data_IF_964836949856
#
_entry.id   IF_964836949856
#
_cell.length_a   1.000
_cell.length_b   1.000
_cell.length_c   1.000
_cell.angle_alpha   90.00
_cell.angle_beta   90.00
_cell.angle_gamma   90.00
#
_symmetry.space_group_name_H-M   'P 1'
#
loop_
_entity.id
_entity.type
_entity.pdbx_description
1 polymer ?
#
# COMPACT_ATOMS: atom_id res chain seq x y z
N UNK A 1 6.82 3.41 7.32
CA UNK A 1 7.84 3.19 6.98
C UNK A 1 8.27 3.51 5.56
N UNK A 2 9.47 3.89 5.14
CA UNK A 2 9.78 4.17 3.82
C UNK A 2 9.63 3.67 2.52
N UNK A 3 8.82 3.84 1.37
CA UNK A 3 8.64 2.89 0.40
C UNK A 3 9.25 3.13 -0.46
N UNK A 4 10.46 1.90 -1.05
CA UNK A 4 11.70 1.85 -1.77
C UNK A 4 11.17 1.33 -2.95
N UNK A 5 11.16 1.01 -3.70
CA UNK A 5 10.21 0.20 -5.14
C UNK A 5 10.71 0.24 -6.40
N UNK A 6 11.51 1.02 -6.79
CA UNK A 6 13.08 1.39 -7.32
C UNK A 6 13.94 0.13 -7.00
N UNK A 7 14.52 -0.63 -8.36
CA UNK A 7 15.52 -1.45 -7.75
C UNK A 7 15.19 -2.88 -7.47
N UNK A 8 13.88 -2.83 -6.88
CA UNK A 8 13.17 -4.13 -5.96
C UNK A 8 12.87 -5.44 -6.82
N UNK A 9 13.15 -5.48 -7.90
CA UNK A 9 12.74 -6.25 -9.34
C UNK A 9 14.24 -6.83 -8.97
N UNK A 10 15.67 -6.58 -8.37
CA UNK A 10 16.91 -6.98 -8.85
C UNK A 10 17.48 -7.39 -7.77
N UNK A 11 18.62 -8.51 -7.72
CA UNK A 11 18.79 -9.55 -6.65
C UNK A 11 18.99 -8.46 -5.36
N UNK A 12 19.93 -7.80 -5.87
CA UNK A 12 20.46 -6.82 -4.85
C UNK A 12 19.52 -5.50 -3.97
N UNK A 13 18.70 -5.74 -4.66
CA UNK A 13 17.47 -4.41 -3.64
C UNK A 13 18.47 -2.83 -3.31
N UNK A 14 19.38 -2.55 -4.77
CA UNK A 14 20.05 -1.41 -4.42
C UNK A 14 19.53 -0.31 -3.42
N UNK A 15 18.63 0.26 -4.35
CA UNK A 15 17.99 1.26 -3.38
C UNK A 15 17.72 1.06 -1.96
N UNK A 16 16.68 0.12 -1.25
CA UNK A 16 16.85 -0.74 -0.14
C UNK A 16 18.04 -0.61 0.35
N UNK A 17 18.68 -1.23 0.04
CA UNK A 17 19.96 -1.48 0.94
C UNK A 17 21.07 -0.06 1.21
N UNK A 18 20.85 0.85 0.27
CA UNK A 18 21.32 2.49 0.72
C UNK A 18 20.65 3.12 1.78
N UNK A 19 19.29 2.80 1.45
CA UNK A 19 18.49 3.13 2.48
C UNK A 19 18.69 2.36 3.70
N UNK A 20 19.09 2.13 4.44
CA UNK A 20 19.66 0.94 5.50
C UNK A 20 18.68 -0.18 5.73
N UNK A 21 17.94 -0.21 4.70
CA UNK A 21 17.32 -1.79 4.62
C UNK A 21 18.22 -2.89 3.60
N UNK A 22 18.39 -3.95 5.14
CA UNK A 22 19.07 -5.32 4.13
C UNK A 22 18.31 -6.13 3.44
N UNK A 23 17.28 -5.79 2.60
CA UNK A 23 16.57 -6.83 2.05
C UNK A 23 16.95 -7.53 0.72
N UNK A 24 17.99 -7.79 0.45
CA UNK A 24 18.27 -8.40 -0.69
C UNK A 24 17.09 -10.07 -1.11
N UNK A 25 17.11 -10.60 -2.16
CA UNK A 25 16.13 -11.21 -2.54
C UNK A 25 16.14 -12.53 -1.70
N UNK A 26 17.45 -13.16 -1.02
CA UNK A 26 16.74 -13.89 -0.04
C UNK A 26 17.09 -13.72 1.30
N UNK A 27 16.76 -12.57 1.90
CA UNK A 27 16.63 -12.14 3.13
C UNK A 27 15.65 -11.13 3.46
N UNK A 28 14.54 -11.43 4.13
CA UNK A 28 13.82 -10.07 4.63
C UNK A 28 14.21 -9.03 5.82
N UNK A 29 14.78 -8.04 4.74
CA UNK A 29 15.24 -7.01 5.56
C UNK A 29 14.07 -5.58 6.41
N UNK A 30 13.05 -6.16 6.57
CA UNK A 30 12.04 -5.74 7.38
C UNK A 30 11.60 -6.39 8.53
N UNK A 31 11.84 -7.52 8.63
CA UNK A 31 11.20 -8.23 9.61
C UNK A 31 12.12 -7.80 11.15
N UNK A 32 13.68 -7.59 11.19
CA UNK A 32 14.09 -7.03 12.32
C UNK A 32 13.83 -5.91 12.76
N UNK A 33 13.77 -4.95 12.27
CA UNK A 33 12.99 -3.65 12.37
C UNK A 33 11.36 -3.46 12.99
N UNK A 34 10.24 -4.68 12.10
CA UNK A 34 9.22 -4.92 12.75
C UNK A 34 8.95 -5.22 13.88
N UNK A 35 9.98 -6.63 14.48
CA UNK A 35 10.32 -7.27 15.81
C UNK A 35 10.55 -5.88 16.65
N UNK A 36 11.60 -5.04 16.15
CA UNK A 36 11.56 -3.87 17.08
C UNK A 36 10.76 -3.27 17.56
N UNK A 37 9.69 -2.33 16.24
CA UNK A 37 8.73 -1.56 16.97
C UNK A 37 7.31 -2.18 17.14
N UNK A 38 7.31 -3.74 17.22
CA UNK A 38 6.17 -4.20 17.79
C UNK A 38 6.12 -3.75 19.72
N UNK A 39 7.44 -3.70 20.05
CA UNK A 39 7.80 -3.40 21.17
C UNK A 39 7.18 -1.95 21.82
N UNK A 40 6.77 -1.14 20.83
CA UNK A 40 6.21 0.01 21.39
C UNK A 40 4.59 0.30 20.35
N UNK A 41 4.27 -0.40 20.63
CA UNK A 41 2.57 -0.41 20.21
C UNK A 41 2.46 0.49 19.02
N UNK A 42 3.09 0.39 17.81
CA UNK A 42 3.19 1.64 16.68
C UNK A 42 1.92 0.65 15.60
N UNK A 43 1.51 1.91 15.16
CA UNK A 43 0.53 1.61 13.42
C UNK A 43 1.83 1.67 12.57
N UNK A 44 2.04 0.72 11.64
CA UNK A 44 3.11 0.70 10.61
C UNK A 44 2.34 1.60 9.80
N UNK A 45 2.59 2.75 8.89
CA UNK A 45 2.02 3.12 8.01
C UNK A 45 2.91 3.05 6.80
N UNK A 46 1.79 2.32 5.26
CA UNK A 46 2.57 1.86 4.08
C UNK A 46 2.25 3.12 3.37
N UNK A 47 2.63 3.18 1.83
CA UNK A 47 2.18 3.85 1.04
C UNK A 47 1.92 2.87 -0.17
N UNK A 48 0.38 3.05 -0.32
CA UNK A 48 -0.04 2.46 -1.75
C UNK A 48 0.29 3.42 -3.12
N UNK A 49 0.52 2.65 -3.81
CA UNK A 49 0.50 3.23 -5.44
C UNK A 49 0.03 2.74 -6.14
N UNK A 50 -0.72 3.46 -7.52
CA UNK A 50 -1.29 3.21 -8.44
C UNK A 50 -0.73 2.69 -9.77
N UNK A 51 -1.62 2.08 -10.65
CA UNK A 51 -1.21 1.57 -11.78
C UNK A 51 -0.01 2.55 -12.50
N UNK A 52 -0.35 3.66 -12.18
CA UNK A 52 0.38 4.94 -12.56
C UNK A 52 2.04 4.56 -12.67
N UNK A 53 2.24 3.86 -11.53
CA UNK A 53 3.83 3.78 -10.98
C UNK A 53 4.27 2.07 -11.43
N UNK A 54 3.47 1.21 -11.63
CA UNK A 54 3.87 0.12 -12.49
C UNK A 54 4.06 0.11 -14.03
N UNK A 55 3.74 0.97 -14.52
CA UNK A 55 3.70 1.69 -15.80
C UNK A 55 4.69 2.40 -16.56
N UNK A 56 6.39 1.62 -16.04
CA UNK A 56 7.44 3.01 -17.00
C UNK A 56 7.96 2.19 -17.95
N UNK A 57 7.49 2.85 -19.14
CA UNK A 57 7.43 2.69 -20.56
C UNK A 57 8.76 1.56 -20.90
N UNK A 58 10.27 2.62 -20.10
CA UNK A 58 11.24 1.57 -20.61
C UNK A 58 12.08 0.81 -19.33
N UNK A 59 11.16 0.18 -18.46
CA UNK A 59 11.71 -0.72 -17.19
C UNK A 59 12.90 -0.55 -16.50
N UNK A 60 13.66 0.97 -16.37
CA UNK A 60 15.15 1.06 -16.09
C UNK A 60 15.29 1.51 -14.76
N UNK A 61 13.99 1.30 -13.77
CA UNK A 61 14.30 1.32 -12.13
C UNK A 61 13.63 0.03 -12.30
N UNK A 62 13.54 -0.76 -12.16
CA UNK A 62 13.59 -1.98 -12.05
C UNK A 62 12.53 -2.46 -10.79
N UNK A 63 11.34 -1.53 -10.93
CA UNK A 63 10.18 -1.09 -9.93
C UNK A 63 9.26 -2.05 -9.70
N UNK A 64 8.81 -2.44 -8.75
CA UNK A 64 8.14 -3.24 -7.95
C UNK A 64 7.47 -2.67 -6.51
N UNK A 65 6.57 -1.82 -6.83
CA UNK A 65 5.55 -1.02 -5.93
C UNK A 65 3.96 -2.65 -5.04
N UNK A 66 3.97 -3.06 -6.02
CA UNK A 66 3.14 -3.85 -5.55
C UNK A 66 3.71 -5.17 -4.34
N UNK A 67 4.85 -5.74 -5.20
CA UNK A 67 5.81 -7.10 -4.29
C UNK A 67 6.09 -6.17 -3.26
N UNK A 68 6.58 -4.92 -3.40
CA UNK A 68 7.61 -4.36 -2.20
C UNK A 68 5.90 -4.03 -0.48
N UNK A 69 5.13 -3.88 -1.44
CA UNK A 69 3.70 -3.29 -0.73
C UNK A 69 3.30 -5.00 -0.02
N UNK A 70 3.12 -5.83 -0.83
CA UNK A 70 2.88 -7.29 -0.39
C UNK A 70 4.19 -7.57 0.96
N UNK A 71 5.43 -7.38 0.63
CA UNK A 71 6.31 -7.99 1.66
C UNK A 71 6.49 -7.16 2.41
N UNK A 72 6.15 -6.03 2.70
CA UNK A 72 6.10 -5.31 4.11
C UNK A 72 4.75 -5.03 4.62
N UNK A 73 3.82 -5.77 4.01
CA UNK A 73 2.48 -5.62 4.82
C UNK A 73 2.30 -6.80 5.54
N UNK A 74 2.97 -8.16 4.54
CA UNK A 74 3.13 -9.58 5.29
C UNK A 74 3.76 -10.12 6.74
N UNK A 75 5.44 -9.12 6.22
CA UNK A 75 6.21 -9.01 7.34
C UNK A 75 5.59 -8.53 8.48
N UNK A 76 4.87 -7.26 8.05
CA UNK A 76 4.41 -6.49 9.82
C UNK A 76 3.43 -7.50 10.30
N UNK A 77 2.40 -7.83 9.64
CA UNK A 77 1.38 -9.07 10.04
C UNK A 77 1.83 -10.34 11.03
N UNK A 78 3.00 -10.91 10.19
CA UNK A 78 3.69 -12.27 11.11
C UNK A 78 4.44 -11.63 12.44
N UNK A 79 3.88 -9.94 12.78
CA UNK A 79 5.17 -9.18 13.76
C UNK A 79 4.00 -9.08 14.28
N UNK A 80 2.79 -8.87 13.62
CA UNK A 80 1.58 -8.55 14.80
C UNK A 80 1.44 -7.22 14.97
N UNK A 81 1.83 -6.58 14.09
CA UNK A 81 2.03 -5.15 13.85
C UNK A 81 0.75 -4.59 13.20
N UNK A 82 -0.24 -3.35 13.69
CA UNK A 82 -1.31 -3.29 13.01
C UNK A 82 -0.83 -2.03 11.66
N UNK A 83 -1.42 -2.28 11.00
CA UNK A 83 -0.69 -1.34 10.05
C UNK A 83 -2.04 -0.30 9.06
N UNK A 84 -1.52 0.76 8.68
CA UNK A 84 -2.34 1.44 7.98
C UNK A 84 -2.07 1.97 6.59
N UNK A 85 -2.51 1.90 5.64
CA UNK A 85 -2.24 2.39 4.13
C UNK A 85 -2.38 4.26 3.68
N UNK A 86 -1.70 4.95 3.31
CA UNK A 86 -1.44 5.77 2.87
C UNK A 86 -1.59 5.86 1.53
N UNK A 87 -2.56 7.07 0.63
CA UNK A 87 -2.55 6.79 -0.91
C UNK A 87 -1.01 7.77 -1.30
N UNK A 88 -0.49 7.12 -2.58
CA UNK A 88 0.59 7.85 -3.17
C UNK A 88 0.21 9.13 -3.87
N UNK A 89 -1.24 9.38 -4.23
CA UNK A 89 -1.67 10.34 -5.66
C UNK A 89 -3.26 10.41 -4.41
N UNK A 90 -3.73 12.01 -5.04
CA UNK A 90 -4.69 12.25 -4.89
C UNK A 90 -5.60 11.73 -6.10
N UNK A 91 -7.17 11.58 -6.01
CA UNK A 91 -7.96 11.11 -7.01
C UNK A 91 -7.40 9.44 -7.28
N UNK A 92 -7.77 9.08 -6.70
CA UNK A 92 -7.47 7.33 -6.83
C UNK A 92 -8.62 6.85 -7.84
N UNK A 93 -8.28 6.23 -9.36
CA UNK A 93 -9.37 5.88 -10.16
C UNK A 93 -10.20 4.63 -9.52
N UNK A 94 -10.84 3.74 -9.61
CA UNK A 94 -11.80 2.84 -9.72
C UNK A 94 -11.01 1.74 -9.35
N UNK A 95 -9.68 1.59 -10.27
CA UNK A 95 -8.56 0.81 -9.87
C UNK A 95 -8.21 0.50 -8.50
N UNK A 96 -7.66 2.02 -8.50
CA UNK A 96 -6.84 2.24 -7.45
C UNK A 96 -7.73 1.55 -5.87
N UNK A 97 -8.97 2.81 -5.95
CA UNK A 97 -9.82 2.13 -4.44
C UNK A 97 -9.80 0.70 -4.39
N UNK A 98 -10.57 -0.42 -5.47
CA UNK A 98 -10.80 -1.85 -5.52
C UNK A 98 -9.06 -2.19 -5.28
N UNK A 99 -7.76 -1.78 -5.59
CA UNK A 99 -6.89 -2.01 -4.96
C UNK A 99 -6.60 -1.86 -3.36
N UNK A 100 -6.68 -0.72 -2.83
CA UNK A 100 -6.91 -0.17 -1.17
C UNK A 100 -8.16 -1.06 -0.82
N UNK A 101 -8.71 -1.50 -1.51
CA UNK A 101 -10.00 -2.00 -0.32
C UNK A 101 -9.71 -4.14 -0.61
N UNK A 102 -8.92 -4.04 -1.22
CA UNK A 102 -8.47 -5.79 -1.53
C UNK A 102 -7.09 -6.05 -0.73
N UNK A 103 -6.43 -4.51 -0.58
CA UNK A 103 -4.93 -4.31 0.41
C UNK A 103 -5.80 -4.38 2.04
N UNK A 104 -6.75 -3.44 2.49
CA UNK A 104 -7.78 -3.25 3.12
C UNK A 104 -8.35 -4.41 4.20
N UNK A 105 -8.65 -5.36 3.29
CA UNK A 105 -9.37 -6.46 3.69
C UNK A 105 -9.67 -7.73 2.58
N UNK A 106 -8.29 -8.10 2.82
CA UNK A 106 -8.22 -9.16 1.78
C UNK A 106 -9.13 -10.36 1.70
N UNK A 107 -9.84 -10.31 0.83
CA UNK A 107 -10.85 -12.05 0.55
C UNK A 107 -10.56 -13.02 0.86
N UNK A 108 -9.19 -13.05 0.47
CA UNK A 108 -9.13 -14.81 0.65
C UNK A 108 -7.35 -15.20 1.97
N UNK A 109 -7.85 -14.03 2.64
CA UNK A 109 -6.63 -14.37 4.25
C UNK A 109 -7.10 -15.31 4.86
N UNK A 110 -6.78 -16.01 5.38
CA UNK A 110 -7.05 -17.18 6.27
C UNK A 110 -6.45 -16.74 7.61
N UNK A 111 -5.81 -15.92 7.71
CA UNK A 111 -6.11 -15.10 9.23
C UNK A 111 -6.58 -13.61 9.21
N UNK A 112 -7.69 -13.11 8.42
CA UNK A 112 -8.21 -11.99 8.48
C UNK A 112 -7.81 -10.73 8.86
N UNK A 113 -6.44 -10.74 8.14
CA UNK A 113 -6.13 -9.47 8.25
C UNK A 113 -6.82 -8.22 7.53
N UNK A 114 -6.88 -7.29 8.84
CA UNK A 114 -7.19 -5.70 8.32
C UNK A 114 -6.71 -4.68 8.83
N UNK A 115 -6.83 -3.88 7.64
CA UNK A 115 -5.88 -2.20 8.10
C UNK A 115 -6.71 -1.61 9.50
N UNK A 116 -5.48 -1.15 10.40
CA UNK A 116 -6.19 -0.11 10.93
C UNK A 116 -6.86 0.74 10.98
N UNK A 117 -6.90 1.86 10.20
CA UNK A 117 -7.41 2.67 9.09
C UNK A 117 -6.47 3.17 7.46
N UNK A 118 -6.86 3.82 6.75
CA UNK A 118 -6.94 4.39 5.55
C UNK A 118 -6.48 6.04 6.08
N UNK A 119 -5.60 6.18 5.49
CA UNK A 119 -5.10 7.58 5.48
C UNK A 119 -5.58 8.69 3.70
N UNK A 120 -6.16 8.90 3.39
CA UNK A 120 -6.83 9.79 2.10
C UNK A 120 -5.84 10.89 1.69
N UNK A 121 -4.55 11.29 0.65
CA UNK A 121 -3.51 12.18 0.81
C UNK A 121 -4.42 13.20 -0.22
N UNK A 122 -5.07 14.51 0.55
CA UNK A 122 -5.24 15.60 -0.44
C UNK A 122 -4.14 16.27 -1.05
N UNK A 123 -4.32 16.99 -1.94
CA UNK A 123 -3.61 17.92 -2.68
C UNK A 123 -4.50 19.25 -2.74
N UNK A 124 -3.82 20.01 -2.44
CA UNK A 124 -4.80 21.56 -2.62
C UNK A 124 -5.42 21.89 -4.30
N UNK A 125 -5.08 21.44 -5.42
CA UNK A 125 -5.71 21.64 -6.46
C UNK A 125 -7.34 20.62 -6.77
N UNK A 126 -7.88 19.65 -5.65
CA UNK A 126 -8.65 19.39 -5.88
C UNK A 126 -10.16 19.45 -5.76
N UNK A 127 -9.83 20.73 -5.55
CA UNK A 127 -11.31 21.90 -5.76
C UNK A 127 -11.44 22.00 -6.75
N UNK A 128 -10.86 21.60 -7.67
CA UNK A 128 -11.47 21.88 -9.73
C UNK A 128 -12.07 20.62 -9.86
N UNK A 129 -12.27 19.25 -9.36
CA UNK A 129 -12.93 17.91 -10.02
C UNK A 129 -13.81 17.32 -8.96
N UNK A 130 -14.69 18.32 -8.24
CA UNK A 130 -15.06 18.03 -7.11
C UNK A 130 -16.57 16.86 -7.56
N UNK A 131 -17.47 17.16 -8.66
CA UNK A 131 -18.62 16.69 -8.48
C UNK A 131 -18.15 15.35 -9.37
N UNK A 132 -17.35 14.72 -9.95
CA UNK A 132 -16.85 13.51 -10.56
C UNK A 132 -16.08 12.80 -9.40
N UNK A 133 -15.06 12.87 -8.45
CA UNK A 133 -14.33 12.33 -7.67
C UNK A 133 -15.32 12.14 -5.99
N UNK A 134 -16.41 12.46 -6.20
CA UNK A 134 -16.79 12.99 -4.72
C UNK A 134 -17.75 11.50 -4.61
N UNK A 135 -18.20 11.56 -5.71
CA UNK A 135 -19.48 10.07 -5.70
C UNK A 135 -18.58 8.98 -5.68
N UNK A 136 -17.32 8.54 -6.17
CA UNK A 136 -16.35 7.65 -6.41
C UNK A 136 -16.09 7.42 -4.75
N UNK A 137 -15.20 8.64 -4.15
CA UNK A 137 -14.57 8.58 -3.06
C UNK A 137 -16.09 8.06 -1.68
N UNK A 138 -17.11 9.00 -1.88
CA UNK A 138 -18.19 8.07 -1.28
C UNK A 138 -18.51 6.94 -1.06
N UNK A 139 -18.85 6.09 -2.34
CA UNK A 139 -18.38 4.61 -2.67
C UNK A 139 -17.69 4.00 -2.16
N UNK A 140 -16.24 4.07 -2.38
CA UNK A 140 -15.18 3.95 -1.68
C UNK A 140 -14.80 4.18 -0.06
N UNK A 141 -15.63 4.90 0.67
CA UNK A 141 -15.73 4.99 1.78
C UNK A 141 -16.60 4.14 2.51
N UNK A 142 -17.90 3.92 1.74
CA UNK A 142 -19.09 3.21 2.10
C UNK A 142 -18.24 1.60 2.05
N UNK A 143 -17.50 0.84 1.03
CA UNK A 143 -17.18 0.10 1.15
C UNK A 143 -15.76 -0.61 2.36
N UNK A 144 -15.16 0.65 2.48
CA UNK A 144 -14.07 0.64 3.49
C UNK A 144 -14.84 0.37 4.89
N UNK A 145 -15.81 0.68 5.26
CA UNK A 145 -16.72 0.90 6.63
C UNK A 145 -17.58 -0.48 5.92
N UNK A 146 -17.73 -1.18 4.84
CA UNK A 146 -18.28 -2.52 4.77
C UNK A 146 -19.96 -2.70 4.75
N UNK A 147 -20.04 -1.45 4.22
CA UNK A 147 -21.35 -1.50 3.51
C UNK A 147 -21.42 -1.90 2.14
N UNK A 148 -22.88 -2.71 1.93
CA UNK A 148 -22.53 -3.19 0.64
C UNK A 148 -23.15 -2.60 -0.48
N UNK A 149 -22.58 -1.99 -1.22
CA UNK A 149 -22.25 -1.35 -2.52
C UNK A 149 -22.24 -2.37 -3.47
N UNK A 150 -23.37 -1.98 -4.22
CA UNK A 150 -23.60 -2.85 -5.63
C UNK A 150 -21.72 -2.45 -6.29
N UNK A 151 -21.14 -3.73 -6.49
CA UNK A 151 -19.78 -4.03 -7.23
C UNK A 151 -19.57 -2.80 -8.29
N UNK A 152 -17.79 -2.45 -8.19
CA UNK A 152 -17.31 -2.15 -8.85
C UNK A 152 -16.91 -3.06 -10.33
N UNK A 153 -17.62 -4.41 -10.48
CA UNK A 153 -17.53 -4.70 -11.23
C UNK A 153 -18.44 -5.84 -12.14
N UNK A 154 -19.02 -5.26 -13.36
CA UNK A 154 -19.41 -5.82 -14.32
C UNK A 154 -18.46 -5.72 -15.49
#
# INVERSE_FOLDING_TARGET
IPSIYWWHRTASHAAELTAGFYNPTNRDGYSPVFRMLKKHSIILKVVCYGPEFTVQENDEAFADPEGLTWQVMNAAWDHGLSVSVESALPCLDVDMYSRILDTAKPRNDPDRHHLSFFAYRQRTPFLLQRDVCFSELETFVKCMHGEATQNFVD
#
